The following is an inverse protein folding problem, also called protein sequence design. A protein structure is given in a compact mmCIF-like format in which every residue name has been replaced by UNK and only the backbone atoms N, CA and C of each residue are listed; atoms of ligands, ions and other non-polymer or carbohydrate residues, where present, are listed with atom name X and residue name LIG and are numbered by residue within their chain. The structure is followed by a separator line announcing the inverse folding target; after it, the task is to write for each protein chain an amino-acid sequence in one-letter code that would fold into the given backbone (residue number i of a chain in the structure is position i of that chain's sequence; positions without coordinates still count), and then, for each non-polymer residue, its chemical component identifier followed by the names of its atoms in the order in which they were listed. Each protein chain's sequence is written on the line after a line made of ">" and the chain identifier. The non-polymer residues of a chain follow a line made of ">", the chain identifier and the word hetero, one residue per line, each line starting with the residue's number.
data_IF_651572185075
#
_entry.id   IF_651572185075
#
_cell.length_a   1.000
_cell.length_b   1.000
_cell.length_c   1.000
_cell.angle_alpha   90.00
_cell.angle_beta   90.00
_cell.angle_gamma   90.00
#
_symmetry.space_group_name_H-M   'P 1'
#
loop_
_entity.id
_entity.type
_entity.pdbx_description
1 polymer ?
#
# COMPACT_ATOMS: atom_id res chain seq x y z
N UNK A 1 -8.05 -10.62 59.20
CA UNK A 1 -8.85 -11.06 58.24
C UNK A 1 -7.83 -10.86 57.09
N UNK A 2 -7.66 -11.79 56.04
CA UNK A 2 -6.36 -11.95 54.96
C UNK A 2 -7.59 -12.04 53.81
N UNK A 3 -7.42 -11.39 52.90
CA UNK A 3 -8.38 -11.50 51.65
C UNK A 3 -7.64 -12.26 50.41
N UNK A 4 -7.99 -13.40 50.24
CA UNK A 4 -7.45 -14.18 49.31
C UNK A 4 -7.90 -14.07 47.98
N UNK A 5 -6.77 -12.82 47.15
CA UNK A 5 -6.96 -13.30 45.50
C UNK A 5 -6.63 -14.14 44.61
N UNK A 6 -7.68 -14.52 44.56
CA UNK A 6 -8.26 -15.42 43.74
C UNK A 6 -7.60 -15.49 42.22
N UNK A 7 -6.28 -15.39 41.88
CA UNK A 7 -5.42 -15.37 40.69
C UNK A 7 -6.49 -15.93 39.17
N UNK A 8 -7.42 -15.24 38.99
CA UNK A 8 -7.74 -16.06 37.49
C UNK A 8 -6.83 -15.72 36.53
N UNK A 9 -6.50 -17.34 36.43
CA UNK A 9 -5.91 -18.10 35.42
C UNK A 9 -6.10 -17.23 34.15
N UNK A 10 -5.24 -16.68 33.22
CA UNK A 10 -5.66 -16.28 31.99
C UNK A 10 -5.82 -17.35 31.02
N UNK A 11 -7.54 -18.26 30.81
CA UNK A 11 -7.39 -19.67 30.03
C UNK A 11 -7.07 -18.84 28.35
N UNK A 12 -5.86 -19.32 27.50
CA UNK A 12 -5.57 -19.38 26.41
C UNK A 12 -6.65 -19.61 25.85
N UNK A 13 -6.84 -18.60 25.45
CA UNK A 13 -8.27 -18.53 23.61
C UNK A 13 -8.32 -20.42 23.14
N UNK A 14 -7.33 -20.97 22.77
CA UNK A 14 -7.19 -22.33 22.08
C UNK A 14 -7.70 -23.24 23.43
N UNK A 15 -7.77 -23.21 24.19
CA UNK A 15 -8.41 -24.06 25.46
C UNK A 15 -9.72 -24.03 25.32
N UNK A 16 -10.42 -22.90 25.32
CA UNK A 16 -11.82 -22.91 25.50
C UNK A 16 -12.23 -23.02 24.29
N UNK A 17 -11.52 -22.53 22.88
CA UNK A 17 -12.14 -23.90 21.05
C UNK A 17 -12.33 -25.27 21.91
N UNK A 18 -11.31 -25.87 22.69
CA UNK A 18 -11.15 -27.19 22.84
C UNK A 18 -12.44 -27.88 23.79
N UNK A 19 -12.41 -26.85 24.42
CA UNK A 19 -14.12 -27.37 25.58
C UNK A 19 -15.15 -27.39 25.10
N UNK A 20 -15.02 -26.52 24.13
CA UNK A 20 -16.46 -26.17 23.20
C UNK A 20 -16.72 -26.92 22.13
N UNK A 21 -15.50 -27.34 21.43
CA UNK A 21 -16.03 -28.69 20.21
C UNK A 21 -16.23 -30.04 21.18
N UNK A 22 -15.45 -30.31 22.56
CA UNK A 22 -15.85 -31.73 22.46
C UNK A 22 -17.17 -31.40 23.89
N UNK A 23 -17.81 -30.27 23.99
CA UNK A 23 -19.58 -30.45 24.74
C UNK A 23 -20.34 -30.61 23.73
N UNK A 24 -19.63 -29.82 22.39
CA UNK A 24 -20.65 -30.17 21.41
C UNK A 24 -20.68 -31.39 20.62
N UNK A 25 -19.92 -32.19 20.46
CA UNK A 25 -19.27 -34.05 20.32
C UNK A 25 -20.32 -34.27 21.55
N UNK A 26 -20.30 -34.18 22.85
CA UNK A 26 -21.27 -35.05 23.80
C UNK A 26 -22.61 -34.47 23.81
N UNK A 27 -22.52 -33.82 23.23
CA UNK A 27 -24.60 -33.08 22.40
C UNK A 27 -24.97 -34.04 21.51
N UNK A 28 -24.12 -34.11 20.35
CA UNK A 28 -24.49 -34.59 19.59
C UNK A 28 -24.65 -36.23 19.54
N UNK A 29 -23.74 -37.04 20.50
CA UNK A 29 -23.70 -38.94 20.89
C UNK A 29 -24.84 -38.44 21.77
N UNK A 30 -25.03 -37.57 22.78
CA UNK A 30 -25.98 -37.87 23.77
C UNK A 30 -27.68 -37.35 23.40
N UNK A 31 -27.70 -36.62 22.11
CA UNK A 31 -29.19 -36.37 21.61
C UNK A 31 -30.25 -37.61 20.32
N UNK A 32 -29.22 -38.31 20.14
CA UNK A 32 -29.60 -39.15 19.05
C UNK A 32 -30.13 -41.04 20.09
N UNK A 33 -29.71 -41.25 21.02
CA UNK A 33 -30.32 -41.57 21.87
C UNK A 33 -31.58 -41.95 22.71
N UNK A 34 -32.39 -40.51 23.09
CA UNK A 34 -33.52 -39.99 23.52
C UNK A 34 -34.66 -40.12 22.35
N UNK A 35 -34.99 -40.65 21.18
CA UNK A 35 -35.97 -40.92 19.92
C UNK A 35 -36.16 -42.11 19.98
N UNK A 36 -35.74 -43.11 20.27
CA UNK A 36 -35.78 -44.79 20.00
C UNK A 36 -37.13 -44.92 20.60
N UNK A 37 -37.62 -45.03 21.51
CA UNK A 37 -38.52 -45.08 22.29
C UNK A 37 -39.79 -44.35 21.99
N UNK A 38 -40.70 -44.91 20.74
CA UNK A 38 -41.99 -44.02 20.41
C UNK A 38 -42.47 -44.91 19.19
N UNK A 39 -42.19 -46.49 19.07
CA UNK A 39 -43.33 -46.93 18.35
C UNK A 39 -43.24 -48.25 18.62
N UNK A 40 -44.38 -48.74 19.96
CA UNK A 40 -45.22 -49.48 19.92
C UNK A 40 -46.23 -49.40 19.11
N UNK A 41 -46.42 -50.03 17.34
CA UNK A 41 -47.65 -49.88 16.88
C UNK A 41 -47.98 -51.04 15.86
N UNK A 42 -48.81 -52.22 16.81
CA UNK A 42 -49.57 -53.45 16.35
C UNK A 42 -49.86 -53.52 14.67
N UNK A 43 -49.25 -53.77 13.82
CA UNK A 43 -49.92 -54.46 12.40
C UNK A 43 -51.19 -54.46 12.30
N UNK A 44 -52.17 -53.92 12.16
CA UNK A 44 -53.62 -54.36 12.38
C UNK A 44 -53.89 -53.86 11.06
N UNK A 45 -54.33 -54.68 10.03
CA UNK A 45 -55.42 -54.70 8.39
C UNK A 45 -55.99 -52.59 8.65
N UNK A 46 -55.73 -52.54 7.61
CA UNK A 46 -56.46 -51.04 7.26
C UNK A 46 -55.93 -50.69 5.78
N UNK A 47 -56.15 -51.05 4.96
CA UNK A 47 -56.24 -50.82 3.30
C UNK A 47 -56.30 -48.95 3.61
N UNK A 48 -55.24 -48.34 3.77
CA UNK A 48 -55.14 -46.89 4.01
C UNK A 48 -54.44 -46.10 2.40
N UNK A 49 -55.42 -46.56 1.04
CA UNK A 49 -54.82 -45.91 0.16
C UNK A 49 -54.33 -45.04 0.26
N UNK A 50 -53.16 -44.32 -0.68
CA UNK A 50 -52.26 -43.22 0.06
C UNK A 50 -53.43 -41.79 -0.06
N UNK A 51 -53.47 -41.37 1.07
CA UNK A 51 -54.35 -40.23 1.16
C UNK A 51 -54.00 -39.33 0.31
N UNK A 52 -54.82 -38.35 -0.39
CA UNK A 52 -54.58 -37.50 -1.15
C UNK A 52 -53.34 -36.09 -0.88
N UNK A 53 -53.94 -36.12 0.24
CA UNK A 53 -52.99 -35.54 0.90
C UNK A 53 -52.15 -35.84 1.63
N UNK A 54 -51.25 -36.63 1.15
CA UNK A 54 -50.12 -36.95 1.44
C UNK A 54 -49.08 -36.99 0.19
N UNK A 55 -50.19 -37.38 -1.25
CA UNK A 55 -49.23 -36.90 -2.34
C UNK A 55 -49.30 -35.70 -2.90
N UNK A 56 -50.19 -34.56 -2.01
CA UNK A 56 -50.32 -33.13 -2.23
C UNK A 56 -49.51 -32.49 -1.56
N UNK A 57 -49.12 -33.07 0.19
CA UNK A 57 -47.77 -32.64 0.28
C UNK A 57 -46.51 -32.71 -0.08
N UNK A 58 -46.26 -33.91 -0.80
CA UNK A 58 -45.57 -34.29 -1.17
C UNK A 58 -44.87 -33.27 -2.62
N UNK A 59 -46.06 -33.01 -3.68
CA UNK A 59 -45.71 -32.16 -5.05
C UNK A 59 -45.53 -30.70 -4.44
N UNK A 60 -46.36 -30.03 -3.35
CA UNK A 60 -45.76 -29.03 -2.85
C UNK A 60 -44.65 -28.48 -2.80
N UNK A 61 -44.04 -29.38 -1.46
CA UNK A 61 -42.60 -29.68 -1.25
C UNK A 61 -41.23 -30.16 -2.54
N UNK A 62 -41.93 -30.58 -3.32
CA UNK A 62 -41.07 -30.69 -4.62
C UNK A 62 -41.17 -29.44 -5.32
N UNK A 63 -42.07 -28.48 -5.24
CA UNK A 63 -42.49 -27.12 -5.70
C UNK A 63 -41.41 -26.43 -5.20
N UNK A 64 -41.58 -26.45 -3.87
CA UNK A 64 -40.97 -25.43 -2.78
C UNK A 64 -39.22 -25.67 -2.87
N UNK A 65 -38.81 -27.24 -3.46
CA UNK A 65 -37.44 -27.47 -3.79
C UNK A 65 -37.14 -26.91 -4.96
N UNK A 66 -38.00 -26.46 -6.13
CA UNK A 66 -37.33 -26.10 -7.46
C UNK A 66 -37.64 -24.74 -7.11
N UNK A 67 -38.38 -24.40 -6.70
CA UNK A 67 -38.59 -22.62 -6.62
C UNK A 67 -37.17 -22.14 -5.70
N UNK A 68 -36.88 -23.22 -4.73
CA UNK A 68 -35.22 -22.47 -4.17
C UNK A 68 -34.18 -22.58 -5.02
N UNK A 69 -34.22 -23.72 -5.94
CA UNK A 69 -33.30 -24.13 -6.50
C UNK A 69 -32.94 -23.30 -7.94
N UNK A 70 -34.20 -22.17 -8.33
CA UNK A 70 -34.17 -21.57 -9.40
C UNK A 70 -33.61 -20.27 -8.56
N UNK A 71 -33.90 -19.72 -7.41
CA UNK A 71 -33.01 -18.43 -7.21
C UNK A 71 -31.81 -18.90 -6.26
N UNK A 72 -31.11 -19.96 -5.92
CA UNK A 72 -29.40 -20.41 -5.94
C UNK A 72 -29.51 -20.28 -7.50
N UNK A 73 -29.23 -21.13 -8.61
CA UNK A 73 -29.37 -20.84 -10.04
C UNK A 73 -28.85 -19.23 -10.36
N UNK A 74 -30.03 -18.46 -9.92
CA UNK A 74 -30.15 -16.93 -10.33
C UNK A 74 -28.77 -15.87 -9.71
N UNK A 75 -28.82 -16.88 -7.98
CA UNK A 75 -27.97 -16.03 -7.76
C UNK A 75 -26.35 -16.11 -7.58
N UNK A 76 -26.22 -17.58 -8.03
CA UNK A 76 -24.69 -18.08 -8.92
C UNK A 76 -24.09 -17.63 -9.72
N UNK A 77 -25.20 -17.54 -10.75
CA UNK A 77 -24.82 -17.04 -12.24
C UNK A 77 -24.96 -14.97 -11.83
N UNK A 78 -25.22 -14.58 -10.57
CA UNK A 78 -24.72 -13.24 -10.83
C UNK A 78 -23.72 -13.21 -9.74
N UNK A 79 -23.39 -14.26 -9.08
CA UNK A 79 -21.79 -14.08 -8.58
C UNK A 79 -20.96 -14.31 -9.36
N UNK A 80 -20.89 -15.28 -10.53
CA UNK A 80 -20.05 -15.90 -11.35
C UNK A 80 -20.16 -14.41 -12.63
N UNK A 81 -20.54 -13.60 -12.82
CA UNK A 81 -20.67 -12.57 -13.52
C UNK A 81 -20.27 -11.45 -12.81
N UNK A 82 -20.00 -11.09 -11.54
CA UNK A 82 -19.81 -10.12 -10.90
C UNK A 82 -18.45 -10.55 -10.48
N UNK A 83 -17.94 -11.90 -10.50
CA UNK A 83 -16.17 -12.30 -10.00
C UNK A 83 -15.92 -12.15 -11.61
N UNK A 84 -16.51 -12.59 -12.52
CA UNK A 84 -15.73 -12.19 -14.01
C UNK A 84 -15.45 -10.85 -14.30
N UNK A 85 -16.34 -10.09 -14.26
CA UNK A 85 -16.09 -8.55 -13.90
C UNK A 85 -15.25 -8.13 -12.95
N UNK A 86 -14.94 -8.30 -11.61
CA UNK A 86 -13.93 -7.70 -10.44
C UNK A 86 -12.49 -8.30 -11.50
N UNK A 87 -12.66 -9.66 -12.16
CA UNK A 87 -11.55 -9.95 -12.27
C UNK A 87 -10.41 -8.91 -13.67
N UNK A 88 -11.81 -8.71 -14.52
CA UNK A 88 -11.40 -8.12 -15.83
C UNK A 88 -10.76 -6.30 -15.09
N UNK A 89 -11.71 -6.61 -14.23
CA UNK A 89 -11.19 -5.07 -14.08
C UNK A 89 -10.18 -5.16 -13.12
N UNK A 90 -9.75 -5.89 -11.85
CA UNK A 90 -8.63 -6.07 -11.51
C UNK A 90 -7.06 -6.47 -12.25
N UNK A 91 -7.71 -6.65 -13.44
CA UNK A 91 -6.21 -6.86 -14.35
C UNK A 91 -5.78 -5.46 -15.52
N UNK A 92 -7.08 -5.19 -15.78
CA UNK A 92 -6.97 -4.18 -16.26
C UNK A 92 -6.16 -2.79 -14.91
N UNK A 93 -6.74 -2.42 -14.14
CA UNK A 93 -6.18 -1.49 -12.97
C UNK A 93 -4.31 -2.00 -12.83
N UNK A 94 -3.64 -3.68 -12.71
CA UNK A 94 -2.76 -3.81 -12.92
C UNK A 94 -1.82 -3.27 -14.17
N UNK A 95 -2.23 -3.95 -15.61
CA UNK A 95 -1.89 -2.81 -16.41
C UNK A 95 -1.23 -1.62 -16.54
N UNK A 96 -2.44 -1.25 -16.22
CA UNK A 96 -2.52 0.52 -15.74
C UNK A 96 -1.55 0.71 -14.65
N UNK A 97 -1.40 -0.30 -13.67
CA UNK A 97 -0.18 0.43 -12.85
C UNK A 97 0.78 0.30 -13.46
N UNK A 98 1.51 -0.97 -13.96
CA UNK A 98 2.56 -1.26 -14.29
C UNK A 98 2.60 -0.41 -15.36
N UNK A 99 1.52 0.21 -16.24
CA UNK A 99 2.22 1.33 -17.48
C UNK A 99 2.92 2.73 -16.94
N UNK A 100 2.02 2.93 -15.34
CA UNK A 100 2.40 4.29 -14.88
C UNK A 100 3.85 4.08 -13.78
N UNK A 101 3.99 2.66 -13.28
CA UNK A 101 5.39 2.76 -13.03
C UNK A 101 6.42 2.66 -14.33
N UNK A 102 5.96 2.41 -15.06
CA UNK A 102 7.17 2.56 -16.22
C UNK A 102 7.58 3.61 -16.62
N UNK A 103 6.12 4.57 -16.52
CA UNK A 103 6.27 5.97 -17.18
C UNK A 103 7.04 7.03 -15.85
N UNK A 104 7.12 6.81 -14.86
CA UNK A 104 7.52 7.46 -13.50
C UNK A 104 8.78 6.87 -13.61
N UNK A 105 8.88 5.87 -14.18
CA UNK A 105 11.22 5.20 -13.99
C UNK A 105 11.36 5.60 -15.55
N UNK A 106 10.76 5.88 -16.49
CA UNK A 106 11.29 6.73 -17.50
C UNK A 106 11.43 8.45 -17.40
N UNK A 107 10.39 9.19 -16.92
CA UNK A 107 10.21 10.23 -16.22
C UNK A 107 11.60 10.89 -15.62
N UNK A 108 11.87 9.58 -14.60
CA UNK A 108 12.86 9.76 -13.20
C UNK A 108 14.24 10.42 -14.12
N UNK A 109 14.49 8.83 -14.75
CA UNK A 109 15.53 9.04 -16.07
C UNK A 109 15.53 9.98 -16.51
N UNK A 110 15.07 10.05 -17.42
CA UNK A 110 15.14 11.81 -18.16
C UNK A 110 15.39 12.87 -17.14
N UNK A 111 14.70 13.35 -15.97
CA UNK A 111 15.31 14.06 -15.16
C UNK A 111 16.27 14.22 -14.76
N UNK A 112 16.93 12.68 -13.97
CA UNK A 112 18.46 12.51 -14.21
C UNK A 112 19.37 12.72 -15.11
N UNK A 113 18.73 12.43 -16.13
CA UNK A 113 19.80 12.46 -17.74
C UNK A 113 19.63 14.17 -17.33
N UNK A 114 18.78 15.21 -17.60
CA UNK A 114 18.85 16.62 -17.89
C UNK A 114 19.55 17.32 -16.79
N UNK A 115 19.38 16.95 -15.17
CA UNK A 115 20.16 17.17 -14.41
C UNK A 115 21.59 17.34 -14.19
N UNK A 116 22.05 16.31 -14.75
CA UNK A 116 23.19 15.84 -14.93
C UNK A 116 23.92 16.45 -16.15
N UNK A 117 23.42 16.61 -17.77
CA UNK A 117 23.75 17.14 -18.69
C UNK A 117 23.89 19.21 -18.28
N UNK A 118 22.63 19.48 -17.07
CA UNK A 118 22.85 20.66 -16.88
C UNK A 118 24.29 20.70 -15.59
N UNK A 119 24.40 19.81 -15.21
CA UNK A 119 25.73 20.16 -13.67
C UNK A 119 27.31 19.99 -14.46
N UNK A 120 26.85 19.40 -15.37
CA UNK A 120 28.05 18.86 -16.78
C UNK A 120 28.60 20.06 -17.33
N UNK A 121 27.43 20.69 -17.49
CA UNK A 121 27.55 22.17 -18.94
C UNK A 121 28.36 23.08 -17.53
N UNK A 122 27.87 23.03 -16.61
CA UNK A 122 28.54 24.44 -15.02
C UNK A 122 29.60 23.61 -14.70
N UNK A 123 29.90 22.37 -14.99
CA UNK A 123 30.99 22.40 -14.33
C UNK A 123 32.04 22.83 -15.21
N UNK A 124 31.91 22.65 -16.81
CA UNK A 124 33.24 22.41 -17.79
C UNK A 124 33.15 24.08 -17.46
N UNK A 125 32.01 25.15 -17.51
CA UNK A 125 31.88 26.64 -17.51
C UNK A 125 32.93 27.01 -16.13
N UNK A 126 32.72 26.09 -15.19
CA UNK A 126 33.49 26.48 -13.56
C UNK A 126 35.04 26.07 -13.78
N UNK A 127 35.08 25.21 -14.95
CA UNK A 127 36.84 24.80 -15.06
C UNK A 127 37.73 25.54 -15.90
N UNK A 128 36.83 26.70 -17.17
CA UNK A 128 37.29 27.31 -17.34
C UNK A 128 37.99 28.52 -16.87
N UNK A 129 37.14 28.91 -15.55
CA UNK A 129 37.51 30.36 -14.81
C UNK A 129 38.28 29.93 -13.86
N UNK A 130 38.52 28.55 -12.90
CA UNK A 130 39.66 27.83 -12.38
C UNK A 130 40.79 27.67 -12.85
N UNK A 131 41.21 27.22 -14.37
CA UNK A 131 41.86 27.44 -15.30
C UNK A 131 42.77 28.58 -16.02
N UNK A 132 41.76 29.59 -15.43
CA UNK A 132 42.45 31.23 -15.68
C UNK A 132 43.54 31.83 -14.75
N UNK A 133 43.69 32.90 -15.26
CA UNK A 133 44.73 33.44 -14.01
C UNK A 133 43.89 33.77 -12.93
N UNK A 134 44.31 33.69 -11.83
CA UNK A 134 43.46 34.40 -10.61
C UNK A 134 42.89 35.92 -10.79
N UNK A 135 43.74 36.61 -11.31
CA UNK A 135 43.44 38.23 -11.18
C UNK A 135 42.50 38.35 -12.55
N UNK A 136 42.79 37.78 -13.72
CA UNK A 136 41.47 38.17 -15.36
C UNK A 136 40.66 37.44 -14.44
N UNK A 137 39.71 36.06 -14.11
CA UNK A 137 38.83 35.75 -13.55
C UNK A 137 38.38 36.66 -12.70
N UNK A 138 38.90 37.43 -11.04
CA UNK A 138 38.62 38.01 -10.56
C UNK A 138 37.79 39.35 -11.24
N UNK A 139 38.05 39.68 -12.16
CA UNK A 139 38.04 41.25 -12.78
C UNK A 139 36.72 41.18 -13.91
N UNK A 140 36.27 39.92 -13.80
CA UNK A 140 35.09 39.36 -14.86
C UNK A 140 34.28 38.68 -13.41
N UNK A 141 34.92 38.28 -12.37
CA UNK A 141 33.69 38.24 -11.12
C UNK A 141 33.68 39.53 -10.62
N UNK A 142 33.89 40.63 -11.01
CA UNK A 142 33.30 42.01 -10.39
C UNK A 142 32.71 42.68 -11.45
N UNK A 143 32.39 42.11 -12.52
CA UNK A 143 31.63 43.05 -13.80
C UNK A 143 29.95 41.90 -13.76
N UNK A 144 29.76 41.10 -12.75
CA UNK A 144 29.12 39.81 -12.84
C UNK A 144 28.09 39.98 -11.51
N UNK A 145 26.86 39.60 -11.75
CA UNK A 145 25.75 39.46 -10.16
C UNK A 145 26.65 39.06 -9.45
N UNK A 146 26.19 39.53 -8.39
CA UNK A 146 26.95 38.56 -6.92
C UNK A 146 26.14 36.89 -6.54
N UNK A 147 24.75 37.22 -6.87
CA UNK A 147 24.14 35.46 -6.33
C UNK A 147 25.14 34.79 -7.86
N UNK A 148 25.05 34.90 -8.90
CA UNK A 148 25.43 34.35 -10.01
C UNK A 148 27.12 33.76 -9.75
N UNK A 149 27.94 34.94 -9.38
CA UNK A 149 29.68 34.34 -8.62
C UNK A 149 29.17 34.09 -7.86
N UNK A 150 28.54 34.01 -6.63
CA UNK A 150 28.43 32.95 -5.75
C UNK A 150 27.99 31.51 -5.84
N UNK A 151 27.05 31.31 -6.77
CA UNK A 151 26.98 30.19 -7.42
C UNK A 151 28.27 29.28 -8.21
N UNK A 152 29.06 30.06 -9.01
CA UNK A 152 30.58 29.72 -9.24
C UNK A 152 31.65 29.14 -8.21
N UNK A 153 31.74 30.30 -7.29
CA UNK A 153 32.74 30.16 -6.12
C UNK A 153 32.15 28.94 -5.45
N UNK A 154 30.67 28.23 -5.55
CA UNK A 154 30.47 27.28 -4.44
C UNK A 154 30.80 26.11 -5.22
N UNK A 155 30.90 26.10 -6.39
CA UNK A 155 31.12 24.79 -7.23
C UNK A 155 32.38 24.82 -7.40
N UNK A 156 33.19 25.64 -6.80
CA UNK A 156 34.91 25.43 -7.45
C UNK A 156 35.50 24.73 -6.66
N UNK A 157 36.70 24.68 -6.77
CA UNK A 157 37.75 23.57 -5.76
C UNK A 157 38.36 25.25 -4.81
N UNK A 158 37.94 24.94 -3.32
CA UNK A 158 38.33 25.83 -2.54
C UNK A 158 39.62 26.77 -2.78
N UNK A 159 40.93 26.14 -3.03
CA UNK A 159 41.50 26.66 -3.50
C UNK A 159 41.95 27.85 -4.74
N UNK A 160 41.08 27.28 -5.85
CA UNK A 160 41.12 28.30 -6.86
C UNK A 160 40.19 29.45 -6.51
N UNK A 161 38.70 29.38 -5.52
CA UNK A 161 37.86 30.28 -5.17
C UNK A 161 38.30 31.11 -4.45
N UNK A 162 39.65 30.80 -3.39
CA UNK A 162 39.92 31.86 -2.42
C UNK A 162 41.55 32.54 -3.03
N UNK A 163 41.93 31.69 -4.33
CA UNK A 163 42.61 32.95 -4.93
C UNK A 163 41.69 33.76 -5.78
N UNK A 164 40.99 33.27 -6.42
CA UNK A 164 39.48 34.31 -6.84
C UNK A 164 39.50 34.95 -5.78
N UNK A 165 38.84 34.99 -4.77
CA UNK A 165 38.05 35.85 -3.66
C UNK A 165 39.46 37.17 -2.89
N UNK A 166 40.57 36.85 -3.18
CA UNK A 166 41.34 37.73 -2.81
C UNK A 166 41.86 38.42 -3.79
N UNK A 167 41.44 38.58 -4.89
CA UNK A 167 41.66 39.52 -5.58
C UNK A 167 40.52 40.55 -5.81
N UNK A 168 39.29 40.38 -5.26
CA UNK A 168 38.15 41.24 -5.39
C UNK A 168 38.20 41.73 -4.55
N UNK A 169 37.28 43.43 -5.14
CA UNK A 169 36.95 44.32 -4.24
C UNK A 169 36.44 44.25 -2.75
N UNK A 170 36.94 44.65 -1.46
CA UNK A 170 36.09 44.29 -0.49
C UNK A 170 34.63 44.27 -0.91
N UNK A 171 34.10 45.08 -1.39
CA UNK A 171 32.31 45.35 -1.53
C UNK A 171 32.22 44.62 -2.12
N UNK A 172 32.64 43.69 -3.26
CA UNK A 172 32.29 42.64 -4.27
C UNK A 172 32.57 41.06 -3.36
N UNK A 173 33.79 41.13 -2.89
CA UNK A 173 33.52 39.79 -1.74
C UNK A 173 32.29 39.55 -0.82
N UNK A 174 32.23 41.13 -0.24
CA UNK A 174 31.27 40.88 0.94
C UNK A 174 30.18 40.65 0.35
N UNK A 175 29.73 41.07 -0.70
CA UNK A 175 28.22 40.58 -1.27
C UNK A 175 27.80 39.33 -2.18
N UNK A 176 28.94 38.85 -2.43
CA UNK A 176 29.40 37.32 -2.81
C UNK A 176 28.85 36.19 -1.97
N UNK A 177 29.71 36.49 -0.53
CA UNK A 177 29.61 36.25 0.80
C UNK A 177 28.77 35.85 1.43
N UNK A 178 27.89 37.00 1.38
CA UNK A 178 26.45 37.36 2.11
C UNK A 178 25.30 36.30 1.52
N UNK A 179 25.58 36.53 -0.04
CA UNK A 179 24.54 35.35 -1.04
C UNK A 179 24.69 34.38 -0.90
N UNK A 180 26.15 33.56 -0.51
CA UNK A 180 26.64 32.14 -0.57
C UNK A 180 26.03 31.80 1.22
N UNK A 181 26.56 32.46 2.26
CA UNK A 181 25.70 32.04 3.68
C UNK A 181 24.21 32.24 3.51
N UNK A 182 23.62 32.72 2.46
CA UNK A 182 22.09 33.31 2.52
C UNK A 182 21.45 31.41 2.01
N UNK A 183 22.33 31.29 0.83
CA UNK A 183 21.78 30.04 0.08
C UNK A 183 22.25 28.60 1.39
N UNK A 184 22.90 28.76 1.94
CA UNK A 184 23.31 27.49 3.00
C UNK A 184 22.29 27.62 3.88
N UNK A 185 21.19 29.25 4.26
CA UNK A 185 20.65 28.87 5.45
C UNK A 185 19.30 28.38 4.89
N UNK A 186 19.08 28.19 3.69
CA UNK A 186 17.90 27.74 2.91
C UNK A 186 17.62 26.26 2.60
N UNK A 187 18.71 25.47 2.81
CA UNK A 187 18.70 23.99 2.95
C UNK A 187 18.39 23.62 3.84
N UNK A 188 17.35 22.23 3.47
CA UNK A 188 16.59 21.96 4.77
C UNK A 188 17.89 21.05 5.41
N UNK A 189 17.50 21.71 6.95
CA UNK A 189 18.34 20.87 7.80
C UNK A 189 17.93 19.23 7.66
N UNK A 190 18.86 18.37 7.86
CA UNK A 190 19.00 16.76 7.48
C UNK A 190 18.20 16.33 8.76
#
# INVERSE_FOLDING_TARGET
>A
MMRARRRLRRLSVPGAIICLLLMSALLRIGGIAGMAQALGHDPGDGDAAPSAAAAEGTSALLDAFRARESRLEAREARVTDHEQALARASAEVEDRLAALQAAEQALAAMVALADRAAADDLARLTAVYENMRPQEAAALFETMDPAFGAGFLGLMDPVAAAAIMGRLTPATAYSISAVLAGRNSSAPDH
#
